data_IF_896438474930
#
_entry.id   IF_896438474930
#
_cell.length_a   1.000
_cell.length_b   1.000
_cell.length_c   1.000
_cell.angle_alpha   90.00
_cell.angle_beta   90.00
_cell.angle_gamma   90.00
#
_symmetry.space_group_name_H-M   'P 1'
#
loop_
_entity.id
_entity.type
_entity.pdbx_description
1 polymer ?
#
# COMPACT_ATOMS: atom_id res chain seq x y z
N UNK A 1 -51.20 22.95 49.81
CA UNK A 1 -50.51 21.97 49.79
C UNK A 1 -49.81 21.54 48.30
N UNK A 2 -50.02 22.56 47.34
CA UNK A 2 -49.71 21.56 45.84
C UNK A 2 -48.40 21.54 45.69
N UNK A 3 -48.34 20.15 44.97
CA UNK A 3 -47.08 19.44 44.88
C UNK A 3 -46.87 19.69 43.20
N UNK A 4 -45.70 20.71 42.80
CA UNK A 4 -45.41 21.21 41.76
C UNK A 4 -44.79 19.97 40.84
N UNK A 5 -46.53 19.77 39.35
CA UNK A 5 -45.90 18.61 39.07
C UNK A 5 -44.50 19.08 37.96
N UNK A 6 -43.51 17.94 38.45
CA UNK A 6 -42.24 17.69 37.64
C UNK A 6 -42.52 17.47 35.89
N UNK A 7 -42.56 17.97 35.19
CA UNK A 7 -42.90 17.31 33.87
C UNK A 7 -41.76 16.28 33.82
N UNK A 8 -41.73 15.04 34.03
CA UNK A 8 -40.40 14.00 33.95
C UNK A 8 -40.16 13.88 32.29
N UNK A 9 -39.25 14.19 31.95
CA UNK A 9 -38.54 14.19 30.67
C UNK A 9 -38.31 12.49 30.58
N UNK A 10 -39.40 12.31 30.15
CA UNK A 10 -39.60 10.44 29.54
C UNK A 10 -38.81 10.53 27.68
N UNK A 11 -37.45 10.05 27.86
CA UNK A 11 -37.18 9.80 26.74
C UNK A 11 -37.65 9.27 25.37
N UNK A 12 -38.67 8.13 26.14
CA UNK A 12 -39.51 6.83 25.27
C UNK A 12 -40.46 8.15 24.85
N UNK A 13 -40.72 8.86 24.93
CA UNK A 13 -41.96 10.13 24.55
C UNK A 13 -41.49 10.91 23.08
N UNK A 14 -40.11 11.24 23.20
CA UNK A 14 -39.73 11.46 22.15
C UNK A 14 -39.67 10.74 20.25
N UNK A 15 -40.05 11.82 19.54
CA UNK A 15 -40.13 11.51 18.02
C UNK A 15 -38.70 10.24 17.59
N UNK A 16 -39.41 9.38 17.28
CA UNK A 16 -38.71 8.55 16.59
C UNK A 16 -37.15 9.24 15.79
N UNK A 17 -37.67 10.08 15.07
CA UNK A 17 -36.60 11.05 14.42
C UNK A 17 -35.61 11.40 15.50
N UNK A 18 -35.94 12.34 16.47
CA UNK A 18 -34.98 12.69 17.70
C UNK A 18 -34.35 11.09 17.89
N UNK A 19 -34.96 10.33 18.62
CA UNK A 19 -34.39 9.22 19.10
C UNK A 19 -33.45 8.71 18.27
N UNK A 20 -33.73 8.69 16.81
CA UNK A 20 -32.70 8.29 16.01
C UNK A 20 -31.53 9.32 16.09
N UNK A 21 -31.54 10.59 15.96
CA UNK A 21 -30.56 11.11 15.67
C UNK A 21 -29.83 11.18 17.27
N UNK A 22 -30.24 10.99 18.36
CA UNK A 22 -29.50 10.51 19.75
C UNK A 22 -28.75 9.35 19.35
N UNK A 23 -29.43 7.84 18.83
CA UNK A 23 -28.01 7.00 18.99
C UNK A 23 -27.48 7.12 17.69
N UNK A 24 -27.64 7.92 16.82
CA UNK A 24 -26.83 8.14 15.79
C UNK A 24 -25.22 8.74 16.58
N UNK A 25 -25.74 9.11 17.84
CA UNK A 25 -24.31 9.24 18.51
C UNK A 25 -23.46 8.25 19.13
N UNK A 26 -24.51 7.30 19.26
CA UNK A 26 -23.95 5.79 20.36
C UNK A 26 -22.84 4.95 18.74
N UNK A 27 -21.93 4.05 19.54
CA UNK A 27 -21.60 2.75 19.29
C UNK A 27 -22.55 2.27 18.11
N UNK A 28 -22.10 1.00 16.93
CA UNK A 28 -22.87 0.34 16.78
C UNK A 28 -23.17 -1.10 17.96
N UNK A 29 -22.38 -1.21 18.34
CA UNK A 29 -22.79 -2.08 20.00
C UNK A 29 -23.37 -1.58 20.72
N UNK A 30 -23.78 -0.37 21.29
CA UNK A 30 -24.34 0.53 22.17
C UNK A 30 -25.60 0.27 21.44
N UNK A 31 -26.21 1.01 19.86
CA UNK A 31 -27.26 1.10 19.19
C UNK A 31 -28.14 -0.79 19.31
N UNK A 32 -27.48 -1.51 19.78
CA UNK A 32 -27.84 -2.92 19.97
C UNK A 32 -27.98 -2.65 21.19
N UNK A 33 -27.64 -2.50 22.46
CA UNK A 33 -28.26 -2.15 23.64
C UNK A 33 -29.33 -1.44 23.89
N UNK A 34 -29.63 -0.33 23.21
CA UNK A 34 -30.31 -0.01 23.51
C UNK A 34 -32.07 -0.13 22.49
N UNK A 35 -31.93 -0.67 21.66
CA UNK A 35 -33.12 -1.56 20.99
C UNK A 35 -33.83 -2.60 21.77
N UNK A 36 -32.95 -3.23 22.59
CA UNK A 36 -33.70 -3.76 23.95
C UNK A 36 -34.58 -3.08 25.16
N UNK A 37 -34.62 -2.35 24.93
CA UNK A 37 -34.98 -1.25 26.09
C UNK A 37 -36.34 -1.27 25.96
N UNK A 38 -36.51 -1.18 24.60
CA UNK A 38 -38.58 -0.73 24.74
C UNK A 38 -38.73 -0.93 23.26
N UNK A 39 -40.33 -0.71 22.47
CA UNK A 39 -40.55 -1.06 21.70
C UNK A 39 -40.75 0.73 20.68
N UNK A 40 -40.15 1.56 21.54
CA UNK A 40 -39.80 3.05 21.07
C UNK A 40 -38.59 2.87 20.52
N UNK A 41 -37.80 2.63 21.37
CA UNK A 41 -36.03 2.52 20.52
C UNK A 41 -36.14 1.35 19.68
N UNK A 42 -36.62 1.08 19.86
CA UNK A 42 -36.67 -0.73 19.18
C UNK A 42 -36.59 -0.10 16.99
N UNK A 43 -37.87 0.67 17.22
CA UNK A 43 -38.19 1.00 16.34
C UNK A 43 -37.34 2.16 15.92
N UNK A 44 -37.13 3.30 16.82
CA UNK A 44 -36.11 4.44 16.09
C UNK A 44 -34.81 3.42 15.67
N UNK A 45 -34.27 2.45 16.74
CA UNK A 45 -33.17 1.92 15.94
C UNK A 45 -32.76 1.69 14.63
N UNK A 46 -34.02 1.14 13.98
CA UNK A 46 -34.21 0.45 13.23
C UNK A 46 -34.38 1.77 11.49
N UNK A 47 -34.23 3.24 12.21
CA UNK A 47 -34.26 4.32 11.46
C UNK A 47 -32.48 3.73 10.20
N UNK A 48 -32.26 4.00 8.94
CA UNK A 48 -31.64 4.04 8.26
C UNK A 48 -30.54 4.76 8.59
N UNK A 49 -30.28 6.01 8.61
CA UNK A 49 -29.92 7.17 8.72
C UNK A 49 -28.98 6.97 10.00
N UNK A 50 -29.22 5.87 10.84
CA UNK A 50 -28.57 5.76 12.21
C UNK A 50 -27.26 4.68 11.79
N UNK A 51 -27.45 3.71 11.07
CA UNK A 51 -26.66 2.79 10.26
C UNK A 51 -25.56 3.48 9.47
N UNK A 52 -26.32 4.61 8.19
CA UNK A 52 -25.26 4.97 7.61
C UNK A 52 -24.53 6.11 8.26
N UNK A 53 -25.06 6.91 9.16
CA UNK A 53 -23.72 7.71 10.35
C UNK A 53 -22.90 6.87 10.46
N UNK A 54 -23.26 5.48 11.16
CA UNK A 54 -22.63 4.54 12.02
C UNK A 54 -21.11 3.92 10.56
N UNK A 55 -22.03 3.77 9.77
CA UNK A 55 -20.95 3.11 8.06
C UNK A 55 -19.89 4.19 8.08
N UNK A 56 -20.25 5.37 7.97
CA UNK A 56 -19.47 6.29 7.59
C UNK A 56 -18.63 7.00 8.50
N UNK A 57 -18.97 6.84 9.71
CA UNK A 57 -18.13 7.80 10.84
C UNK A 57 -17.40 6.82 11.40
N UNK A 58 -17.64 5.24 11.18
CA UNK A 58 -16.39 3.70 11.55
C UNK A 58 -15.74 3.24 10.95
N UNK A 59 -16.63 3.07 9.33
CA UNK A 59 -15.78 2.62 8.46
C UNK A 59 -15.38 3.35 7.27
N UNK A 60 -15.48 4.55 7.60
CA UNK A 60 -15.15 5.53 6.35
C UNK A 60 -15.92 5.37 5.06
N UNK A 61 -17.59 4.57 4.70
CA UNK A 61 -18.15 4.43 3.95
C UNK A 61 -18.86 5.43 3.53
N UNK A 62 -18.23 6.46 1.87
CA UNK A 62 -18.93 7.15 1.93
C UNK A 62 -20.30 7.32 0.74
N UNK A 63 -21.25 6.71 0.83
CA UNK A 63 -22.04 6.00 0.04
C UNK A 63 -23.05 8.09 -0.46
N UNK A 64 -23.10 8.11 -1.62
CA UNK A 64 -23.63 9.81 -2.52
C UNK A 64 -24.57 9.66 -2.85
N UNK A 65 -25.44 8.06 -3.21
CA UNK A 65 -26.30 8.01 -3.66
C UNK A 65 -26.77 6.40 -3.15
N UNK A 66 -27.58 6.76 -2.29
CA UNK A 66 -28.04 5.15 -1.98
C UNK A 66 -28.88 4.73 -3.19
N UNK A 67 -28.48 3.33 -3.70
CA UNK A 67 -29.35 2.66 -4.76
C UNK A 67 -30.27 1.98 -3.28
N UNK A 68 -30.68 0.61 -3.25
CA UNK A 68 -31.30 -0.07 -2.54
C UNK A 68 -30.65 -0.62 -1.15
N UNK A 69 -29.64 0.17 -0.95
CA UNK A 69 -28.57 -0.18 0.55
C UNK A 69 -29.39 -0.25 1.37
N UNK A 70 -29.76 -0.90 2.30
CA UNK A 70 -29.94 -1.41 3.63
C UNK A 70 -28.55 -1.22 4.61
N UNK A 71 -28.47 0.25 4.95
CA UNK A 71 -27.22 0.55 5.85
C UNK A 71 -27.10 -0.51 7.08
N UNK A 72 -28.34 -1.17 7.43
CA UNK A 72 -28.35 -1.65 8.89
C UNK A 72 -27.12 -3.00 8.02
N UNK A 73 -27.77 -3.80 7.07
CA UNK A 73 -27.51 -5.02 6.68
C UNK A 73 -25.51 -4.83 6.32
N UNK A 74 -25.52 -3.62 5.72
CA UNK A 74 -24.16 -3.39 5.47
C UNK A 74 -22.70 -3.40 6.68
N UNK A 75 -23.74 -3.03 7.83
CA UNK A 75 -23.24 -2.90 8.86
C UNK A 75 -23.29 -4.09 9.72
N UNK A 76 -24.30 -4.60 9.78
CA UNK A 76 -24.50 -5.70 10.52
C UNK A 76 -23.71 -7.17 9.91
N UNK A 77 -24.36 -7.34 9.02
CA UNK A 77 -23.45 -8.14 8.57
C UNK A 77 -22.56 -8.12 7.85
N UNK A 78 -22.34 -7.37 7.64
CA UNK A 78 -20.84 -7.20 6.79
C UNK A 78 -19.79 -6.45 7.41
N UNK A 79 -19.59 -5.29 7.53
CA UNK A 79 -18.91 -4.17 7.90
C UNK A 79 -18.48 -4.09 9.80
N UNK A 80 -19.28 -4.69 10.13
CA UNK A 80 -18.81 -5.25 11.78
C UNK A 80 -18.24 -6.66 11.98
N UNK A 81 -19.24 -7.30 10.92
CA UNK A 81 -18.87 -8.74 10.68
C UNK A 81 -16.96 -9.21 10.42
N UNK A 82 -16.29 -8.24 9.54
CA UNK A 82 -15.26 -8.45 9.03
C UNK A 82 -14.27 -7.13 9.35
N UNK A 83 -15.06 -6.29 10.08
CA UNK A 83 -14.00 -5.62 10.32
C UNK A 83 -12.34 -5.81 10.62
N UNK A 84 -11.77 -6.49 11.14
CA UNK A 84 -10.68 -7.31 11.54
C UNK A 84 -9.90 -7.04 10.16
N UNK A 85 -10.58 -7.58 8.94
CA UNK A 85 -9.56 -7.56 7.50
C UNK A 85 -10.05 -6.11 6.71
N UNK A 86 -10.57 -4.99 7.15
CA UNK A 86 -10.70 -3.93 6.33
C UNK A 86 -9.48 -3.23 6.49
N UNK A 87 -8.55 -2.34 6.05
CA UNK A 87 -8.24 -1.83 5.75
C UNK A 87 -6.71 -2.10 4.52
N UNK A 88 -6.10 -1.27 4.74
CA UNK A 88 -4.22 -1.45 4.09
C UNK A 88 -3.53 -2.45 4.83
N UNK A 89 -3.54 -3.49 3.75
CA UNK A 89 -2.01 -4.87 4.03
C UNK A 89 -1.26 -4.85 2.76
N UNK A 90 -0.32 -5.37 3.63
CA UNK A 90 1.51 -6.01 2.85
C UNK A 90 0.81 -8.00 2.89
N UNK A 91 1.02 -8.36 2.00
CA UNK A 91 1.07 -9.84 1.67
C UNK A 91 2.12 -10.30 2.13
N UNK A 92 2.60 -11.44 2.74
CA UNK A 92 3.82 -11.93 3.41
C UNK A 92 4.40 -13.08 2.47
N UNK A 93 4.23 -12.23 1.13
CA UNK A 93 5.20 -13.11 -0.25
C UNK A 93 6.26 -13.12 -0.11
N UNK A 94 7.04 -13.94 0.19
CA UNK A 94 8.68 -14.01 0.81
C UNK A 94 9.33 -12.72 1.22
N UNK A 95 9.95 -12.06 0.01
CA UNK A 95 11.01 -11.06 0.01
C UNK A 95 10.28 -9.94 -1.33
N UNK A 96 8.85 -10.38 -1.85
CA UNK A 96 8.32 -9.55 -2.61
C UNK A 96 7.51 -8.87 -2.47
N UNK A 97 6.61 -9.20 -0.97
CA UNK A 97 5.60 -8.01 -0.42
C UNK A 97 4.28 -7.86 -1.16
N UNK A 98 4.05 -6.69 -0.90
CA UNK A 98 2.69 -6.36 -2.27
C UNK A 98 2.42 -5.20 -1.26
N UNK A 99 0.85 -4.42 -1.95
CA UNK A 99 0.21 -3.94 -1.16
C UNK A 99 -1.29 -4.34 -1.30
N UNK A 100 -2.32 -4.37 -0.41
CA UNK A 100 -3.68 -5.27 -0.84
C UNK A 100 -4.59 -4.31 0.41
N UNK A 101 -5.48 -4.19 -0.22
CA UNK A 101 -6.60 -2.80 0.46
C UNK A 101 -8.05 -4.10 0.27
N UNK A 102 -8.33 -4.00 1.63
CA UNK A 102 -9.80 -4.28 1.39
C UNK A 102 -10.76 -3.33 2.28
N UNK A 103 -11.74 -2.99 1.73
CA UNK A 103 -12.42 -2.24 1.64
C UNK A 103 -13.79 -2.57 1.00
N UNK A 104 -15.32 -1.68 1.39
CA UNK A 104 -16.68 -1.73 1.20
C UNK A 104 -16.72 -1.04 0.14
N UNK A 105 -17.01 -1.70 -1.34
CA UNK A 105 -17.71 -1.24 -2.71
C UNK A 105 -18.94 -1.15 -2.72
N UNK A 106 -19.47 0.27 -2.46
CA UNK A 106 -20.89 0.60 -2.41
C UNK A 106 -21.45 -0.17 -3.73
N UNK A 107 -21.27 0.19 -5.28
CA UNK A 107 -21.37 -0.70 -6.40
C UNK A 107 -21.82 -1.58 -6.26
N UNK A 108 -20.69 -2.78 -6.17
CA UNK A 108 -20.31 -3.99 -5.80
C UNK A 108 -21.72 -4.42 -4.43
N UNK A 109 -22.18 -3.47 -3.67
CA UNK A 109 -22.29 -3.98 -2.40
C UNK A 109 -22.02 -4.90 -1.74
N UNK A 110 -20.48 -4.93 -1.61
CA UNK A 110 -19.31 -6.34 -0.99
C UNK A 110 -18.37 -5.69 -0.35
N UNK A 111 -17.31 -6.11 0.22
CA UNK A 111 -16.27 -6.79 0.93
C UNK A 111 -15.32 -6.55 -0.19
N UNK A 112 -14.82 -5.48 -1.14
CA UNK A 112 -13.80 -6.15 -1.79
C UNK A 112 -12.30 -6.05 -1.29
N UNK A 113 -11.66 -7.54 -2.05
CA UNK A 113 -10.02 -7.75 -1.09
C UNK A 113 -9.18 -7.73 -2.90
N UNK A 114 -8.68 -6.02 -3.13
CA UNK A 114 -7.75 -5.86 -3.67
C UNK A 114 -6.32 -5.65 -3.39
N UNK A 115 -5.91 -6.93 -4.71
CA UNK A 115 -4.43 -6.41 -4.95
C UNK A 115 -3.95 -4.40 -5.42
N UNK A 116 -3.00 -3.90 -5.14
CA UNK A 116 -3.15 -2.88 -5.72
C UNK A 116 -1.16 -2.92 -6.52
N UNK A 117 -1.54 -2.96 -7.53
CA UNK A 117 0.23 -3.16 -8.19
C UNK A 117 0.39 -1.92 -8.60
N UNK A 118 1.68 -1.76 -8.74
CA UNK A 118 2.58 -0.34 -9.53
C UNK A 118 2.37 -0.58 -10.76
N UNK A 119 2.41 0.56 -11.40
CA UNK A 119 2.48 0.74 -13.26
C UNK A 119 3.62 0.17 -13.64
N UNK A 120 3.32 -0.17 -14.85
CA UNK A 120 4.39 -0.66 -15.92
C UNK A 120 5.53 0.20 -15.69
N UNK A 121 6.89 -0.47 -15.65
CA UNK A 121 8.32 0.74 -15.97
C UNK A 121 8.10 0.89 -17.28
N UNK A 122 8.78 2.07 -16.88
CA UNK A 122 9.10 3.26 -15.83
C UNK A 122 7.72 4.27 -15.45
N UNK A 123 7.12 4.10 -15.29
CA UNK A 123 5.71 5.16 -15.65
C UNK A 123 5.04 5.38 -13.84
N UNK A 124 6.26 5.50 -13.80
CA UNK A 124 5.61 6.18 -11.86
C UNK A 124 4.78 6.97 -11.70
N UNK A 125 4.52 8.10 -12.72
CA UNK A 125 3.36 8.70 -12.96
C UNK A 125 1.86 8.13 -12.82
N UNK A 126 1.75 7.02 -13.47
CA UNK A 126 0.66 6.48 -13.38
C UNK A 126 -0.09 5.92 -12.85
N UNK A 127 -1.51 5.76 -12.33
CA UNK A 127 -2.03 4.97 -11.39
C UNK A 127 -1.59 3.50 -11.28
N UNK A 128 -2.07 3.31 -9.97
CA UNK A 128 -1.85 1.90 -9.29
C UNK A 128 -2.77 0.84 -10.25
N UNK A 129 -2.37 -0.16 -10.65
CA UNK A 129 -3.29 -1.25 -11.13
C UNK A 129 -3.50 -1.89 -10.30
N UNK A 130 -5.43 -2.17 -10.20
CA UNK A 130 -5.63 -3.03 -9.37
C UNK A 130 -6.50 -4.37 -10.17
N UNK A 131 -6.47 -5.42 -8.81
CA UNK A 131 -6.79 -6.60 -9.30
C UNK A 131 -7.56 -7.21 -8.02
N UNK A 132 -8.71 -7.35 -8.23
CA UNK A 132 -9.26 -8.56 -7.42
C UNK A 132 -8.88 -9.26 -7.08
N UNK A 133 -9.01 -9.74 -5.75
CA UNK A 133 -8.65 -10.99 -5.71
C UNK A 133 -9.87 -12.17 -4.76
N UNK A 134 -11.12 -11.38 -4.23
CA UNK A 134 -11.94 -11.79 -3.04
C UNK A 134 -13.27 -10.91 -3.37
N UNK A 135 -14.54 -11.02 -3.00
CA UNK A 135 -15.84 -10.55 -2.43
C UNK A 135 -16.45 -10.79 -1.60
N UNK A 136 -17.16 -10.14 -0.82
CA UNK A 136 -17.75 -10.67 0.22
C UNK A 136 -18.93 -10.37 0.01
N UNK A 137 -19.91 -10.18 -0.26
CA UNK A 137 -21.38 -9.50 -1.10
C UNK A 137 -22.30 -9.46 0.60
N UNK A 138 -23.03 -8.49 0.71
CA UNK A 138 -24.06 -8.15 1.62
C UNK A 138 -24.90 -9.21 1.60
N UNK A 139 -25.68 -9.47 0.50
CA UNK A 139 -26.70 -10.37 -0.15
C UNK A 139 -25.92 -11.60 -0.59
N UNK A 140 -26.39 -12.87 0.37
CA UNK A 140 -25.74 -14.27 -0.53
C UNK A 140 -26.52 -14.81 -1.60
N UNK A 141 -25.79 -15.22 -2.62
CA UNK A 141 -26.95 -16.25 -3.37
C UNK A 141 -26.69 -17.20 -3.10
N UNK A 142 -25.52 -17.63 -2.60
CA UNK A 142 -25.42 -19.18 -2.27
C UNK A 142 -25.14 -19.19 -0.64
N UNK A 143 -24.84 -20.45 0.02
CA UNK A 143 -24.02 -20.54 1.78
C UNK A 143 -23.19 -20.02 1.63
N UNK A 144 -22.12 -19.83 0.74
CA UNK A 144 -20.78 -19.04 0.70
C UNK A 144 -20.70 -17.62 0.90
N UNK A 145 -19.73 -17.35 2.32
CA UNK A 145 -19.85 -16.06 2.73
C UNK A 145 -18.66 -15.40 2.00
N UNK A 146 -17.48 -15.78 1.18
CA UNK A 146 -16.53 -15.09 0.65
C UNK A 146 -16.21 -16.02 -0.45
N UNK A 147 -16.41 -14.87 -1.39
CA UNK A 147 -16.14 -15.86 -3.21
C UNK A 147 -14.59 -14.95 -3.07
N UNK A 148 -13.67 -16.14 -3.96
CA UNK A 148 -12.65 -16.05 -4.71
C UNK A 148 -12.80 -15.65 -6.21
N UNK A 149 -12.55 -14.60 -6.47
CA UNK A 149 -12.28 -14.16 -8.13
C UNK A 149 -11.68 -14.14 -8.84
N UNK A 150 -10.63 -14.62 -8.46
CA UNK A 150 -8.94 -15.60 -8.75
C UNK A 150 -9.63 -15.88 -9.87
N UNK A 151 -7.94 -16.60 -11.34
CA UNK A 151 -8.46 -17.96 -11.95
C UNK A 151 -8.90 -17.61 -13.40
N UNK A 152 -9.27 -18.58 -13.83
CA UNK A 152 -9.92 -18.93 -15.13
C UNK A 152 -11.08 -19.92 -15.57
N UNK A 153 -12.10 -20.29 -14.28
CA UNK A 153 -12.75 -20.95 -14.34
C UNK A 153 -14.36 -19.37 -13.30
N UNK A 154 -14.32 -18.83 -13.14
CA UNK A 154 -14.94 -17.68 -12.57
C UNK A 154 -15.27 -18.12 -11.23
N UNK A 155 -15.89 -17.21 -10.24
CA UNK A 155 -15.74 -17.28 -8.66
C UNK A 155 -16.17 -18.45 -7.84
N UNK A 156 -15.77 -18.63 -6.85
CA UNK A 156 -15.75 -19.87 -6.45
C UNK A 156 -15.54 -19.42 -4.55
N UNK A 157 -16.07 -20.88 -3.87
CA UNK A 157 -15.82 -20.54 -2.77
C UNK A 157 -14.08 -20.42 -2.04
N UNK A 158 -14.45 -19.36 -0.99
CA UNK A 158 -13.15 -19.08 -0.53
C UNK A 158 -13.34 -18.65 1.47
N UNK A 159 -12.30 -18.48 2.31
CA UNK A 159 -12.32 -18.77 3.68
C UNK A 159 -11.29 -17.26 3.94
N UNK A 160 -11.71 -16.54 4.84
CA UNK A 160 -10.81 -15.28 5.40
C UNK A 160 -10.99 -15.44 6.92
N UNK A 161 -9.81 -15.42 7.77
CA UNK A 161 -9.63 -15.48 8.85
C UNK A 161 -8.83 -15.21 9.76
N UNK A 162 -9.37 -14.53 10.53
CA UNK A 162 -8.84 -13.69 11.64
C UNK A 162 -7.70 -14.82 12.26
N UNK A 163 -6.53 -14.07 12.48
CA UNK A 163 -4.88 -14.90 12.15
C UNK A 163 -4.52 -14.31 14.25
N UNK A 164 -4.67 -12.52 13.90
CA UNK A 164 -4.16 -11.85 15.08
C UNK A 164 -4.93 -10.76 14.93
N UNK A 165 -4.56 -9.44 15.81
CA UNK A 165 -4.67 -8.21 16.09
C UNK A 165 -3.59 -7.84 14.50
N UNK A 166 -4.14 -7.32 13.87
CA UNK A 166 -3.46 -6.63 12.41
C UNK A 166 -2.65 -8.00 11.80
N UNK A 167 -3.22 -8.96 12.13
CA UNK A 167 -2.73 -10.13 11.12
C UNK A 167 -4.46 -10.97 10.24
N UNK A 168 -4.33 -11.16 9.24
CA UNK A 168 -5.45 -12.05 8.37
C UNK A 168 -5.18 -13.11 7.45
N UNK A 169 -5.42 -14.19 7.10
CA UNK A 169 -4.98 -15.03 6.14
C UNK A 169 -6.22 -14.67 5.38
N UNK A 170 -6.17 -15.12 3.93
CA UNK A 170 -7.05 -15.53 2.73
C UNK A 170 -6.71 -16.97 2.10
N UNK A 171 -7.56 -17.90 1.97
CA UNK A 171 -7.29 -19.36 1.25
C UNK A 171 -8.54 -19.89 0.48
N UNK A 172 -8.36 -19.67 -0.83
CA UNK A 172 -8.79 -20.34 -1.99
C UNK A 172 -9.53 -21.87 -1.29
N UNK A 173 -10.52 -22.25 -1.55
CA UNK A 173 -10.83 -23.61 -0.93
C UNK A 173 -10.93 -24.55 -2.58
N UNK A 174 -10.66 -23.98 -3.69
CA UNK A 174 -10.72 -25.17 -4.91
C UNK A 174 -9.65 -24.44 -5.87
N UNK A 175 -8.23 -25.22 -5.75
CA UNK A 175 -7.18 -24.07 -6.49
C UNK A 175 -7.52 -24.54 -8.29
N UNK A 176 -8.19 -25.72 -8.60
CA UNK A 176 -8.33 -26.11 -10.25
C UNK A 176 -8.82 -24.79 -10.59
N UNK A 177 -9.79 -23.68 -10.05
CA UNK A 177 -10.31 -23.15 -10.62
C UNK A 177 -8.97 -22.04 -11.31
N UNK A 178 -7.40 -21.68 -10.29
CA UNK A 178 -6.85 -21.33 -11.04
C UNK A 178 -6.00 -21.58 -12.31
N UNK A 179 -6.08 -22.68 -12.67
CA UNK A 179 -5.15 -23.59 -13.34
C UNK A 179 -5.58 -22.42 -14.87
N UNK A 180 -4.54 -22.42 -15.87
CA UNK A 180 -5.39 -21.99 -17.03
C UNK A 180 -5.99 -23.42 -18.01
N UNK A 181 -6.98 -23.12 -18.52
CA UNK A 181 -7.02 -24.06 -19.77
C UNK A 181 -6.45 -24.52 -20.82
N UNK A 182 -5.40 -23.71 -21.30
CA UNK A 182 -4.49 -24.41 -21.94
C UNK A 182 -2.60 -24.64 -21.52
N UNK A 183 -3.45 -24.34 -19.93
CA UNK A 183 -1.54 -25.22 -19.18
C UNK A 183 -1.22 -24.30 -18.86
N UNK A 184 0.25 -24.59 -18.27
CA UNK A 184 1.17 -23.54 -17.65
C UNK A 184 1.70 -22.58 -18.21
N UNK A 185 2.05 -22.77 -19.38
CA UNK A 185 3.11 -22.08 -20.38
C UNK A 185 1.98 -20.63 -20.51
N UNK A 186 0.81 -20.76 -20.91
CA UNK A 186 -0.49 -19.93 -21.11
C UNK A 186 -0.26 -19.41 -19.98
N UNK A 187 -0.60 -19.80 -18.36
CA UNK A 187 -0.48 -18.67 -17.26
C UNK A 187 0.78 -17.92 -17.38
N UNK A 188 1.84 -18.20 -17.40
CA UNK A 188 2.81 -17.68 -17.56
C UNK A 188 3.55 -16.13 -18.76
N UNK A 189 2.58 -17.18 -19.86
CA UNK A 189 2.56 -15.55 -20.94
C UNK A 189 1.70 -14.57 -20.24
N UNK A 190 0.36 -14.61 -19.69
CA UNK A 190 -0.40 -13.74 -19.40
C UNK A 190 0.03 -12.95 -18.35
N UNK A 191 0.51 -13.85 -17.11
CA UNK A 191 1.59 -13.04 -16.24
C UNK A 191 2.44 -12.03 -16.69
N UNK A 192 3.77 -12.30 -17.13
CA UNK A 192 4.48 -12.07 -18.29
C UNK A 192 3.68 -10.59 -19.03
N UNK A 193 2.78 -10.65 -20.11
CA UNK A 193 2.08 -9.22 -20.61
C UNK A 193 1.33 -8.70 -19.06
N UNK A 194 0.38 -8.69 -18.52
CA UNK A 194 0.53 -8.02 -16.99
C UNK A 194 1.39 -7.42 -16.53
N UNK A 195 2.70 -8.00 -16.27
CA UNK A 195 3.64 -7.15 -15.97
C UNK A 195 4.96 -6.98 -16.88
N UNK A 196 4.99 -7.28 -17.53
CA UNK A 196 5.82 -6.31 -18.53
C UNK A 196 5.51 -5.43 -19.79
N UNK A 197 6.03 -4.24 -19.69
CA UNK A 197 5.67 -3.92 -21.03
C UNK A 197 6.39 -4.09 -22.10
N UNK A 198 7.19 -4.72 -22.43
CA UNK A 198 8.49 -5.14 -23.30
C UNK A 198 7.86 -6.77 -23.67
N UNK A 199 7.17 -6.93 -25.12
CA UNK A 199 6.80 -8.43 -25.24
C UNK A 199 7.70 -9.49 -24.90
N UNK A 200 7.32 -10.75 -24.95
CA UNK A 200 8.10 -12.14 -24.73
C UNK A 200 8.58 -12.14 -25.88
N UNK A 201 10.02 -12.04 -25.70
CA UNK A 201 10.91 -13.07 -26.48
C UNK A 201 12.42 -13.91 -25.90
N UNK A 202 11.28 -15.28 -26.34
CA UNK A 202 11.95 -16.42 -26.01
C UNK A 202 13.75 -16.57 -26.61
N UNK A 203 14.46 -15.95 -27.72
CA UNK A 203 15.38 -15.88 -27.93
C UNK A 203 16.34 -15.56 -27.14
N UNK A 204 16.45 -14.14 -26.20
CA UNK A 204 17.02 -13.43 -25.68
C UNK A 204 16.81 -13.43 -23.99
N UNK A 205 15.31 -14.00 -23.85
CA UNK A 205 15.06 -13.90 -22.46
C UNK A 205 15.82 -13.02 -21.44
N UNK A 206 15.41 -11.30 -21.58
CA UNK A 206 16.13 -10.39 -20.90
C UNK A 206 15.89 -10.90 -19.51
N UNK A 207 16.68 -10.50 -18.76
CA UNK A 207 17.00 -10.16 -17.34
C UNK A 207 15.75 -10.11 -17.03
N UNK A 208 15.25 -8.97 -17.02
CA UNK A 208 13.56 -8.67 -16.54
C UNK A 208 12.61 -9.48 -16.54
N UNK A 209 12.74 -10.61 -17.78
CA UNK A 209 11.92 -11.48 -17.46
C UNK A 209 12.14 -12.82 -16.74
N UNK A 210 13.47 -12.63 -16.38
CA UNK A 210 13.81 -14.29 -15.97
C UNK A 210 13.38 -13.68 -14.39
N UNK A 211 13.49 -12.17 -13.50
CA UNK A 211 12.69 -12.08 -12.58
C UNK A 211 11.36 -12.46 -12.15
N UNK A 212 10.47 -11.85 -13.77
CA UNK A 212 9.46 -12.32 -13.42
C UNK A 212 9.08 -13.92 -13.43
N UNK A 213 9.49 -14.83 -14.25
CA UNK A 213 9.51 -16.32 -14.02
C UNK A 213 10.34 -16.19 -12.52
N UNK A 214 10.48 -15.74 -11.77
CA UNK A 214 10.67 -16.27 -10.71
C UNK A 214 10.02 -16.17 -9.66
N UNK A 215 9.39 -15.05 -9.85
CA UNK A 215 8.07 -14.16 -9.37
C UNK A 215 6.97 -15.09 -9.24
N UNK A 216 6.53 -15.41 -10.92
CA UNK A 216 5.24 -16.74 -10.99
C UNK A 216 5.48 -17.98 -10.36
N UNK A 217 6.65 -18.76 -10.31
CA UNK A 217 6.77 -19.44 -9.97
C UNK A 217 6.91 -19.15 -8.37
N UNK A 218 7.34 -18.64 -7.62
CA UNK A 218 6.64 -18.87 -6.43
C UNK A 218 5.58 -18.18 -5.94
N UNK A 219 4.96 -17.11 -6.15
CA UNK A 219 3.25 -16.81 -5.92
C UNK A 219 2.90 -18.15 -6.11
N UNK A 220 2.88 -19.22 -6.94
CA UNK A 220 2.09 -20.28 -7.19
C UNK A 220 2.30 -21.68 -5.96
N UNK A 221 3.37 -21.34 -5.42
CA UNK A 221 3.68 -22.34 -4.45
C UNK A 221 2.60 -21.87 -3.73
N UNK A 222 2.49 -20.71 -3.38
CA UNK A 222 1.17 -20.17 -2.37
C UNK A 222 -0.14 -21.10 -2.27
N UNK A 223 -0.67 -21.40 -3.77
CA UNK A 223 -1.84 -21.76 -4.43
C UNK A 223 -2.92 -21.11 -3.97
N UNK A 224 -3.13 -19.57 -3.89
CA UNK A 224 -4.34 -18.69 -3.46
C UNK A 224 -4.72 -18.77 -2.29
N UNK A 225 -3.09 -19.24 -1.28
CA UNK A 225 -3.34 -18.84 0.44
C UNK A 225 -2.51 -17.77 1.30
N UNK A 226 -2.91 -16.64 0.62
CA UNK A 226 -2.08 -15.30 1.56
C UNK A 226 -2.14 -15.06 2.80
N UNK A 227 -1.16 -14.41 3.62
CA UNK A 227 -1.26 -13.93 5.21
C UNK A 227 -1.04 -12.65 4.28
N UNK A 228 -1.47 -12.05 5.45
CA UNK A 228 -1.61 -10.72 5.36
C UNK A 228 -1.35 -9.61 6.52
N UNK A 229 -0.50 -8.75 6.78
CA UNK A 229 0.00 -8.11 7.71
C UNK A 229 -0.53 -6.70 7.34
N UNK A 230 -1.05 -6.34 8.63
CA UNK A 230 -1.81 -4.77 8.53
C UNK A 230 -0.57 -3.75 7.63
N UNK A 231 -0.85 -2.38 7.12
CA UNK A 231 0.06 -1.31 6.40
C UNK A 231 -0.50 -0.14 7.17
N UNK A 232 0.10 0.91 7.93
CA UNK A 232 -0.20 1.81 8.73
C UNK A 232 0.41 3.29 8.18
N UNK A 233 -0.29 4.09 8.00
CA UNK A 233 0.05 5.47 7.44
C UNK A 233 0.08 6.70 8.11
N UNK A 234 1.32 7.07 8.37
CA UNK A 234 1.36 7.85 9.22
C UNK A 234 0.43 9.52 9.22
N UNK A 235 -0.25 9.98 10.42
CA UNK A 235 -1.25 10.66 9.83
C UNK A 235 -0.37 12.26 9.18
N UNK A 236 -1.11 13.19 8.48
CA UNK A 236 -0.38 14.41 8.57
C UNK A 236 0.53 15.04 9.35
N UNK A 237 1.16 15.53 8.98
CA UNK A 237 2.59 16.18 9.55
C UNK A 237 2.36 17.34 9.27
N UNK A 238 2.88 18.40 10.37
CA UNK A 238 3.25 19.80 9.98
C UNK A 238 5.16 20.37 10.20
N UNK A 239 5.27 21.18 9.39
CA UNK A 239 6.95 21.30 9.23
C UNK A 239 7.59 20.14 8.57
N UNK A 240 7.44 19.17 7.96
CA UNK A 240 7.89 18.36 7.58
C UNK A 240 7.78 18.56 5.59
N UNK A 241 9.31 18.13 5.07
CA UNK A 241 9.66 18.67 3.77
C UNK A 241 8.48 17.87 3.18
N UNK A 242 7.73 16.80 2.85
CA UNK A 242 7.42 16.50 2.18
C UNK A 242 5.85 15.49 2.97
N UNK A 243 4.71 15.49 2.86
CA UNK A 243 3.64 14.47 3.59
C UNK A 243 4.31 13.24 3.27
N UNK A 244 3.86 12.22 4.91
CA UNK A 244 4.42 11.15 4.84
C UNK A 244 3.46 10.30 3.66
N UNK A 245 3.83 9.05 3.55
CA UNK A 245 2.75 8.05 2.74
C UNK A 245 3.30 7.06 1.68
N UNK A 246 3.11 6.99 0.84
CA UNK A 246 3.44 5.90 -0.04
C UNK A 246 3.70 6.41 -1.91
N UNK A 247 4.50 6.33 -2.35
CA UNK A 247 5.28 6.45 -3.44
C UNK A 247 5.30 5.09 -3.91
N UNK A 248 5.56 5.07 -5.67
CA UNK A 248 6.28 4.69 -6.40
C UNK A 248 7.51 5.24 -7.10
N UNK A 249 8.46 3.88 -7.16
CA UNK A 249 9.75 4.65 -7.46
C UNK A 249 10.62 3.49 -8.43
N UNK A 250 11.52 4.23 -9.21
CA UNK A 250 12.43 3.21 -10.33
C UNK A 250 13.49 2.94 -9.48
N UNK A 251 13.59 1.34 -9.48
CA UNK A 251 14.21 0.70 -9.01
C UNK A 251 15.12 -0.07 -9.74
N UNK A 252 16.31 0.89 -10.91
CA UNK A 252 17.04 0.05 -11.84
C UNK A 252 16.15 -0.80 -12.67
N UNK A 253 17.32 -2.20 -12.73
CA UNK A 253 16.58 -2.94 -13.08
C UNK A 253 15.31 -4.00 -12.46
N UNK A 254 15.01 -3.96 -11.20
CA UNK A 254 14.02 -4.40 -10.79
C UNK A 254 12.49 -3.66 -11.07
N UNK A 255 12.46 -2.39 -11.80
CA UNK A 255 11.50 -1.84 -12.65
C UNK A 255 10.37 -0.97 -11.12
N UNK A 256 9.74 -1.08 -11.14
CA UNK A 256 8.67 0.04 -10.38
C UNK A 256 8.18 -0.85 -8.84
N UNK A 257 8.65 0.26 -7.79
CA UNK A 257 8.28 -0.70 -6.52
C UNK A 257 7.63 0.42 -5.75
N UNK A 258 7.41 0.20 -4.75
CA UNK A 258 5.93 0.92 -3.67
C UNK A 258 7.05 0.83 -2.49
N UNK A 259 6.87 2.26 -2.03
CA UNK A 259 7.87 2.30 -0.59
C UNK A 259 6.70 2.97 0.20
N UNK A 260 7.03 3.20 1.30
CA UNK A 260 6.33 3.56 2.21
C UNK A 260 7.38 5.06 3.11
N UNK A 261 6.89 6.09 3.02
CA UNK A 261 7.87 7.66 3.88
C UNK A 261 7.50 7.37 4.81
N UNK A 262 8.15 7.24 6.11
CA UNK A 262 7.71 8.13 7.67
C UNK A 262 8.82 8.61 7.94
N UNK A 263 8.33 9.61 8.96
CA UNK A 263 9.02 10.59 10.09
C UNK A 263 9.30 10.30 11.29
N UNK A 264 10.52 9.52 11.71
CA UNK A 264 10.83 8.98 13.40
C UNK A 264 11.86 9.87 14.01
N UNK A 265 11.79 9.58 15.33
CA UNK A 265 12.85 10.92 15.71
C UNK A 265 12.39 11.97 15.96
N UNK A 266 10.85 12.16 16.50
CA UNK A 266 10.13 13.43 16.06
C UNK A 266 10.16 14.10 15.30
N UNK A 267 10.10 13.85 14.06
CA UNK A 267 10.45 14.35 12.43
C UNK A 267 11.57 14.50 12.30
N UNK A 268 12.74 14.33 13.24
CA UNK A 268 14.15 14.75 12.52
C UNK A 268 14.75 14.03 11.55
N UNK A 269 14.12 12.56 11.27
CA UNK A 269 15.10 11.90 10.76
C UNK A 269 13.33 10.59 9.58
N UNK A 270 13.32 11.37 7.95
CA UNK A 270 12.80 10.47 7.51
C UNK A 270 13.52 8.39 7.25
N UNK A 271 12.62 7.92 7.34
CA UNK A 271 12.69 6.35 6.86
C UNK A 271 11.89 5.73 5.46
N UNK A 272 12.54 5.55 4.86
CA UNK A 272 11.92 4.71 3.11
C UNK A 272 11.82 3.38 3.59
N UNK A 273 10.53 3.02 3.65
CA UNK A 273 10.56 1.40 3.94
C UNK A 273 9.81 0.64 2.49
N UNK A 274 10.39 -0.33 2.17
CA UNK A 274 9.86 -1.02 1.07
C UNK A 274 8.35 -1.90 1.44
N UNK A 275 7.76 -1.66 0.27
CA UNK A 275 6.18 -2.17 0.47
C UNK A 275 6.32 -3.25 -0.59
N UNK A 276 6.86 -3.52 -1.71
CA UNK A 276 6.96 -4.56 -2.58
C UNK A 276 8.37 -4.94 -3.13
N UNK A 277 8.49 -5.94 -3.59
CA UNK A 277 9.91 -5.95 -4.67
C UNK A 277 9.99 -6.54 -5.94
N UNK A 278 10.83 -6.90 -6.86
CA UNK A 278 10.58 -7.39 -7.92
C UNK A 278 12.01 -7.80 -7.78
N UNK A 279 11.95 -9.34 -7.98
CA UNK A 279 13.06 -10.21 -8.05
C UNK A 279 14.06 -10.03 -8.62
N UNK A 280 15.43 -11.01 -8.58
CA UNK A 280 16.76 -11.39 -9.23
C UNK A 280 16.74 -13.03 -8.88
N UNK A 281 16.70 -13.92 -9.77
CA UNK A 281 17.80 -15.05 -9.35
C UNK A 281 18.66 -15.01 -10.95
N UNK A 282 20.18 -15.76 -10.31
CA UNK A 282 21.14 -16.17 -11.64
C UNK A 282 20.97 -17.97 -11.29
N UNK A 283 20.48 -18.37 -12.69
CA UNK A 283 20.41 -19.76 -12.95
C UNK A 283 22.31 -20.18 -13.09
N UNK A 284 22.99 -20.41 -12.37
CA UNK A 284 23.85 -21.38 -12.60
C UNK A 284 23.37 -22.34 -13.07
N UNK A 285 23.45 -23.05 -14.07
CA UNK A 285 23.00 -23.67 -15.20
C UNK A 285 24.83 -24.25 -15.21
N UNK A 286 25.23 -24.78 -14.28
CA UNK A 286 26.76 -25.79 -14.31
C UNK A 286 26.15 -26.73 -13.62
N UNK A 287 26.52 -27.73 -14.10
CA UNK A 287 26.56 -29.53 -14.45
C UNK A 287 26.33 -30.30 -12.60
N UNK A 288 25.13 -31.13 -12.83
CA UNK A 288 25.47 -32.51 -11.58
C UNK A 288 25.37 -32.14 -10.51
N UNK A 289 24.65 -30.61 -9.75
CA UNK A 289 24.73 -31.08 -8.73
C UNK A 289 22.78 -30.98 -8.12
N UNK A 290 22.78 -31.30 -6.66
CA UNK A 290 20.76 -30.86 -6.69
C UNK A 290 21.02 -29.52 -5.83
N UNK A 291 20.81 -28.43 -6.44
CA UNK A 291 20.86 -27.33 -5.89
C UNK A 291 19.66 -26.97 -5.21
N UNK A 292 19.71 -26.57 -4.26
CA UNK A 292 19.31 -26.16 -3.40
C UNK A 292 18.87 -24.82 -3.54
N UNK A 293 17.80 -24.20 -4.31
CA UNK A 293 17.71 -23.30 -4.61
C UNK A 293 16.58 -22.13 -3.77
N UNK A 294 17.75 -21.11 -3.05
CA UNK A 294 16.66 -20.47 -2.07
C UNK A 294 16.14 -19.27 -2.68
N UNK A 295 14.65 -19.20 -3.44
CA UNK A 295 14.14 -17.29 -4.02
C UNK A 295 13.50 -16.48 -2.73
N UNK A 296 14.41 -15.53 -3.29
CA UNK A 296 13.93 -14.33 -2.83
C UNK A 296 14.09 -13.32 -3.74
N UNK A 297 12.79 -12.60 -3.61
CA UNK A 297 12.52 -10.87 -3.94
C UNK A 297 13.33 -9.82 -4.38
N UNK A 298 13.52 -8.56 -4.37
CA UNK A 298 14.77 -8.18 -4.69
C UNK A 298 15.54 -8.76 -3.48
N UNK A 299 16.87 -9.19 -3.95
CA UNK A 299 17.86 -9.89 -2.88
C UNK A 299 18.56 -8.81 -2.00
N UNK A 300 18.69 -7.91 -2.39
CA UNK A 300 19.18 -6.58 -1.81
C UNK A 300 18.26 -5.80 -1.00
N UNK A 301 17.04 -5.81 -1.23
CA UNK A 301 16.56 -4.98 -0.18
C UNK A 301 15.04 -5.56 -0.43
N UNK A 302 14.66 -6.81 0.71
CA UNK A 302 13.73 -7.60 0.53
C UNK A 302 12.38 -6.26 1.15
N UNK A 303 10.82 -6.84 0.86
CA UNK A 303 10.04 -6.02 1.34
C UNK A 303 9.80 -6.06 2.89
N UNK A 304 9.94 -5.06 3.59
CA UNK A 304 9.62 -4.43 5.12
C UNK A 304 10.85 -3.94 5.36
N UNK A 305 11.89 -3.89 4.70
CA UNK A 305 13.39 -3.67 4.47
C UNK A 305 13.16 -1.86 4.75
N UNK A 306 14.47 -1.52 5.26
CA UNK A 306 14.64 0.25 5.02
C UNK A 306 15.25 0.21 3.74
N UNK A 307 15.12 1.23 2.55
CA UNK A 307 15.56 1.25 1.90
C UNK A 307 16.29 2.88 1.76
N UNK A 308 16.22 3.51 2.07
CA UNK A 308 16.87 4.79 2.46
C UNK A 308 16.65 5.37 3.91
N UNK A 309 17.29 6.08 4.94
CA UNK A 309 17.21 7.41 5.81
C UNK A 309 18.13 8.20 5.06
N UNK A 310 17.53 9.30 5.62
CA UNK A 310 17.50 10.83 5.53
C UNK A 310 17.68 11.73 7.27
N UNK A 311 18.50 12.09 7.72
CA UNK A 311 18.61 13.11 8.56
C UNK A 311 18.34 14.30 8.26
N UNK A 312 17.51 15.15 8.66
CA UNK A 312 16.72 16.59 8.12
C UNK A 312 18.00 17.42 8.53
N UNK A 313 19.12 17.64 9.38
CA UNK A 313 19.98 18.22 9.72
C UNK A 313 20.70 18.41 8.43
N UNK A 314 20.70 17.83 7.72
CA UNK A 314 22.17 17.50 6.61
C UNK A 314 21.26 17.77 5.56
N UNK A 315 20.97 19.48 5.36
CA UNK A 315 20.24 19.73 4.62
C UNK A 315 21.27 20.36 3.62
N UNK A 316 21.71 20.62 2.22
CA UNK A 316 22.12 21.02 1.13
C UNK A 316 21.75 22.22 -0.26
N UNK A 317 22.89 23.24 -0.13
CA UNK A 317 22.02 24.16 -1.74
C UNK A 317 23.58 23.98 -2.25
N UNK A 318 23.15 23.27 -3.58
CA UNK A 318 24.73 23.22 -4.54
C UNK A 318 24.22 24.10 -5.88
N UNK A 319 24.87 24.32 -6.51
CA UNK A 319 25.44 25.14 -7.80
C UNK A 319 25.33 24.21 -8.95
N UNK A 320 24.81 24.70 -9.83
CA UNK A 320 24.60 23.28 -11.13
C UNK A 320 26.21 22.99 -11.66
N UNK A 321 27.49 23.79 -11.11
CA UNK A 321 28.80 23.45 -11.33
C UNK A 321 28.94 21.96 -10.55
N UNK A 322 28.85 22.35 -8.75
CA UNK A 322 29.17 21.09 -8.09
C UNK A 322 28.29 19.72 -8.57
N UNK A 323 27.40 19.74 -9.04
CA UNK A 323 26.74 18.79 -9.88
C UNK A 323 26.98 18.15 -10.73
N UNK A 324 28.19 18.26 -11.55
CA UNK A 324 28.40 18.02 -12.80
C UNK A 324 28.84 16.41 -13.09
N UNK A 325 29.13 16.02 -11.80
CA UNK A 325 29.66 14.64 -11.68
C UNK A 325 29.10 13.84 -10.22
N UNK A 326 29.16 12.39 -10.45
CA UNK A 326 29.08 11.81 -8.96
C UNK A 326 30.27 11.95 -8.19
N UNK A 327 31.52 12.63 -8.51
CA UNK A 327 33.21 12.57 -8.12
C UNK A 327 32.58 13.87 -7.25
N UNK A 328 32.36 14.85 -8.04
CA UNK A 328 31.99 16.05 -7.46
C UNK A 328 30.92 16.38 -6.44
N UNK A 329 30.14 15.18 -6.19
CA UNK A 329 28.78 15.14 -5.36
C UNK A 329 29.43 14.53 -4.16
N UNK A 330 30.14 13.40 -4.22
CA UNK A 330 30.91 12.86 -3.43
C UNK A 330 31.54 13.20 -2.35
N UNK A 331 32.55 14.19 -3.01
CA UNK A 331 33.94 15.28 -2.51
C UNK A 331 32.81 16.51 -1.39
N UNK A 332 31.32 16.51 -1.48
CA UNK A 332 30.59 17.23 -0.72
C UNK A 332 30.86 17.09 0.57
N UNK A 333 31.36 17.51 1.70
CA UNK A 333 31.60 17.88 3.29
C UNK A 333 29.91 17.73 3.58
N UNK A 334 29.54 17.01 4.60
CA UNK A 334 28.44 16.94 5.12
C UNK A 334 28.51 17.76 6.22
N UNK A 335 27.72 18.92 6.52
CA UNK A 335 27.70 20.05 7.66
C UNK A 335 26.32 19.51 8.28
N UNK A 336 26.10 19.80 9.27
CA UNK A 336 24.60 19.93 9.92
C UNK A 336 23.86 21.34 9.92
N UNK A 337 23.39 21.73 9.77
CA UNK A 337 22.48 22.90 9.55
C UNK A 337 22.02 23.58 10.74
N UNK A 338 22.79 24.63 11.39
CA UNK A 338 22.41 25.54 12.01
C UNK A 338 21.22 26.13 13.06
N UNK A 339 20.20 26.06 11.62
CA UNK A 339 18.90 25.83 11.82
C UNK A 339 18.15 24.88 11.98
N UNK A 340 16.90 24.66 13.37
CA UNK A 340 16.14 23.52 12.68
C UNK A 340 15.57 23.42 11.72
N UNK A 341 15.46 22.13 11.62
CA UNK A 341 14.82 21.50 10.36
C UNK A 341 13.01 22.23 9.52
N UNK A 342 12.06 22.62 10.61
CA UNK A 342 10.86 23.31 10.23
C UNK A 342 11.34 24.82 10.29
N UNK A 343 12.19 25.28 10.19
CA UNK A 343 12.48 26.79 10.00
C UNK A 343 13.73 27.24 8.36
N UNK A 344 14.24 25.90 8.43
CA UNK A 344 14.46 26.02 6.82
C UNK A 344 13.98 26.63 6.03
N UNK A 345 14.47 28.01 4.90
CA UNK A 345 13.57 28.47 4.06
C UNK A 345 13.57 27.39 2.49
N UNK A 346 12.62 27.11 2.49
CA UNK A 346 12.60 26.04 0.70
C UNK A 346 12.90 27.15 -0.17
N UNK A 347 14.44 27.23 -0.09
CA UNK A 347 14.92 27.92 -1.51
C UNK A 347 15.03 26.91 -2.52
N UNK A 348 14.20 27.48 -3.35
CA UNK A 348 14.28 26.49 -4.50
C UNK A 348 15.59 26.73 -5.33
N UNK A 349 16.29 25.49 -5.46
CA UNK A 349 17.81 25.04 -6.22
C UNK A 349 17.89 24.55 -7.61
N UNK A 350 19.02 24.62 -8.33
CA UNK A 350 18.71 24.16 -9.51
C UNK A 350 19.15 22.91 -9.23
N UNK A 351 18.80 21.80 -10.39
CA UNK A 351 19.13 20.82 -10.08
C UNK A 351 19.46 19.89 -11.79
N UNK A 352 20.40 18.96 -11.76
CA UNK A 352 20.98 18.33 -13.08
C UNK A 352 21.36 17.35 -12.36
N UNK A 353 21.02 16.30 -13.28
CA UNK A 353 21.35 14.46 -13.09
C UNK A 353 22.89 14.52 -13.26
N UNK A 354 24.06 14.15 -12.71
CA UNK A 354 25.27 13.96 -12.78
C UNK A 354 25.08 13.16 -14.31
N UNK A 355 26.26 13.78 -14.79
CA UNK A 355 26.72 12.74 -16.60
C UNK A 355 27.41 11.13 -16.55
N UNK A 356 27.70 10.93 -15.34
CA UNK A 356 27.81 9.89 -15.00
C UNK A 356 26.50 8.81 -14.41
N UNK A 357 25.63 9.53 -13.79
CA UNK A 357 24.53 8.53 -13.64
C UNK A 357 23.45 8.36 -14.74
N UNK A 358 22.85 6.42 -13.57
CA UNK A 358 21.84 6.50 -14.96
C UNK A 358 20.59 6.43 -13.99
N UNK A 359 19.84 7.18 -14.58
CA UNK A 359 18.57 7.34 -15.06
C UNK A 359 17.52 6.77 -16.22
N UNK A 360 16.41 5.97 -15.09
CA UNK A 360 15.08 5.33 -16.15
C UNK A 360 13.76 6.55 -16.02
N UNK A 361 13.88 7.42 -15.43
CA UNK A 361 12.52 8.49 -15.61
C UNK A 361 13.18 9.20 -16.10
N UNK A 362 12.70 9.84 -17.14
CA UNK A 362 13.28 11.40 -18.23
C UNK A 362 12.67 12.65 -17.98
N UNK A 363 11.59 12.98 -17.49
CA UNK A 363 10.40 14.28 -16.83
C UNK A 363 11.01 14.21 -15.43
N UNK A 364 12.89 14.85 -15.28
CA UNK A 364 12.60 15.04 -14.29
C UNK A 364 12.69 16.67 -14.22
N UNK A 365 12.69 17.57 -13.24
CA UNK A 365 12.95 18.77 -12.91
C UNK A 365 14.12 19.45 -12.74
N UNK A 366 14.33 20.83 -13.37
CA UNK A 366 15.82 20.93 -13.26
C UNK A 366 15.48 21.54 -12.28
N UNK A 367 15.12 21.71 -11.48
CA UNK A 367 15.11 22.72 -10.21
C UNK A 367 14.49 21.69 -9.30
N UNK A 368 14.87 22.04 -7.87
CA UNK A 368 14.48 21.59 -7.06
C UNK A 368 13.85 21.59 -5.19
N UNK A 369 13.48 21.70 -4.05
CA UNK A 369 12.69 23.37 -3.34
C UNK A 369 13.71 22.40 -2.43
N UNK A 370 14.34 21.44 -2.14
CA UNK A 370 15.14 20.73 -0.88
C UNK A 370 15.93 19.65 -1.32
N UNK A 371 16.98 19.57 -0.46
CA UNK A 371 18.38 18.72 -0.46
C UNK A 371 19.10 18.46 0.22
N UNK A 372 19.28 17.20 0.44
CA UNK A 372 19.23 16.39 2.29
C UNK A 372 20.70 15.12 1.61
N UNK A 373 21.71 15.12 2.46
CA UNK A 373 22.66 13.87 2.74
C UNK A 373 21.58 12.76 3.51
N UNK A 374 21.11 11.65 2.23
CA UNK A 374 20.83 10.10 2.88
C UNK A 374 21.91 9.07 2.60
N UNK A 375 21.43 7.69 3.47
CA UNK A 375 22.01 6.39 3.45
C UNK A 375 21.09 5.89 2.91
N UNK A 376 21.62 5.31 1.91
CA UNK A 376 20.87 4.33 0.96
C UNK A 376 20.98 2.71 1.13
N UNK A 377 20.48 2.10 1.91
CA UNK A 377 20.78 0.35 2.04
C UNK A 377 20.91 -0.69 0.98
N UNK A 378 22.17 -0.80 0.79
CA UNK A 378 22.22 -1.68 -0.39
C UNK A 378 22.81 -3.24 0.36
N UNK A 379 22.67 -4.22 -0.20
CA UNK A 379 22.66 -5.70 0.23
C UNK A 379 23.40 -6.56 -1.45
N UNK A 380 24.25 -7.13 -0.91
CA UNK A 380 24.61 -8.42 -1.66
C UNK A 380 23.56 -9.45 -1.87
N UNK A 381 23.29 -9.97 -2.69
CA UNK A 381 22.21 -11.33 -3.12
C UNK A 381 21.73 -11.82 -1.72
N UNK A 382 20.45 -12.07 -1.45
CA UNK A 382 20.10 -13.08 -0.33
C UNK A 382 19.65 -11.87 1.02
N UNK A 383 20.08 -10.85 0.74
CA UNK A 383 20.25 -9.62 1.79
C UNK A 383 21.56 -10.00 2.40
N UNK A 384 22.32 -10.15 1.68
CA UNK A 384 23.71 -10.36 2.39
C UNK A 384 24.64 -9.33 2.57
N UNK A 385 25.22 -9.41 3.90
CA UNK A 385 25.74 -7.93 4.23
C UNK A 385 25.38 -7.02 4.15
N UNK A 386 24.14 -6.51 4.49
CA UNK A 386 23.26 -5.25 4.38
C UNK A 386 24.01 -3.95 5.33
N UNK A 387 24.66 -2.77 4.05
CA UNK A 387 25.55 -1.62 4.50
C UNK A 387 24.50 -0.42 4.11
N UNK A 388 24.56 0.94 4.65
CA UNK A 388 24.57 1.78 4.01
C UNK A 388 25.68 2.55 3.23
N UNK A 389 25.00 2.78 1.71
CA UNK A 389 26.04 3.72 1.39
C UNK A 389 25.23 5.04 1.60
N UNK A 390 26.34 6.22 0.29
CA UNK A 390 25.79 7.44 0.81
C UNK A 390 25.35 7.75 -0.55
N UNK A 391 23.79 8.72 -0.34
CA UNK A 391 23.11 9.26 -1.32
C UNK A 391 22.47 10.48 -0.95
N UNK A 392 21.65 11.03 -2.02
CA UNK A 392 21.40 12.21 -2.02
C UNK A 392 20.14 12.35 -1.84
N UNK A 393 19.16 12.63 -0.75
CA UNK A 393 17.57 12.82 -1.35
C UNK A 393 17.11 14.53 -1.52
N UNK A 394 16.30 14.50 -2.42
CA UNK A 394 16.70 15.44 -3.52
C UNK A 394 14.64 15.77 -3.84
N UNK A 395 13.94 16.78 -3.29
CA UNK A 395 13.06 17.01 -3.51
C UNK A 395 12.16 18.09 -4.55
N UNK A 396 11.14 17.43 -5.46
CA UNK A 396 11.05 18.33 -6.69
C UNK A 396 9.77 19.18 -6.31
N UNK A 397 8.64 18.36 -5.87
CA UNK A 397 7.42 19.01 -5.12
C UNK A 397 6.86 18.18 -4.01
N UNK A 398 5.70 18.09 -3.53
CA UNK A 398 4.65 17.52 -2.80
C UNK A 398 4.96 16.37 -2.71
N UNK A 399 4.74 15.51 -4.01
CA UNK A 399 4.60 14.27 -4.90
C UNK A 399 6.03 13.83 -5.48
N UNK A 400 6.71 14.24 -5.88
CA UNK A 400 7.83 14.26 -6.65
C UNK A 400 9.19 14.11 -5.93
N UNK A 401 10.08 13.07 -5.29
CA UNK A 401 11.16 13.15 -4.89
C UNK A 401 12.10 12.11 -5.27
N UNK A 402 13.85 12.49 -5.40
CA UNK A 402 14.56 11.55 -6.05
C UNK A 402 15.33 10.98 -5.17
N UNK A 403 16.25 9.73 -5.05
CA UNK A 403 17.08 9.65 -3.97
C UNK A 403 18.37 9.23 -5.69
N UNK A 404 19.23 10.06 -4.84
CA UNK A 404 20.36 9.48 -5.97
C UNK A 404 21.85 8.46 -5.08
N UNK A 405 21.67 7.63 -5.77
CA UNK A 405 22.72 6.96 -5.59
C UNK A 405 24.22 6.57 -5.25
N UNK A 406 25.42 7.38 -4.68
CA UNK A 406 26.32 8.01 -5.19
C UNK A 406 27.49 6.40 -5.35
N UNK A 407 27.64 5.57 -4.53
CA UNK A 407 27.99 4.07 -5.03
C UNK A 407 27.60 3.71 -6.59
N UNK A 408 26.38 3.46 -6.45
CA UNK A 408 25.81 3.47 -7.68
C UNK A 408 25.51 3.31 -8.94
N UNK A 409 25.52 4.74 -9.26
CA UNK A 409 26.12 6.06 -10.21
C UNK A 409 24.63 6.00 -10.61
N UNK A 410 23.35 5.75 -10.17
CA UNK A 410 21.89 5.81 -10.27
C UNK A 410 21.07 6.95 -9.83
N UNK A 411 19.92 7.54 -10.16
CA UNK A 411 18.78 8.46 -9.70
C UNK A 411 17.62 7.50 -9.72
N UNK A 412 17.07 6.91 -8.51
CA UNK A 412 15.64 6.41 -8.18
C UNK A 412 14.48 7.98 -8.33
N UNK A 413 13.79 7.88 -9.04
CA UNK A 413 12.79 8.69 -8.53
C UNK A 413 11.54 8.23 -8.54
N UNK A 414 10.68 8.74 -7.65
CA UNK A 414 9.60 8.76 -6.73
C UNK A 414 8.68 9.48 -7.00
N UNK A 415 7.19 8.75 -6.88
CA UNK A 415 5.88 9.56 -7.19
C UNK A 415 4.81 9.25 -6.02
N UNK A 416 3.97 9.80 -5.63
CA UNK A 416 3.45 9.82 -4.62
C UNK A 416 1.86 8.49 -5.15
N UNK A 417 1.83 7.79 -4.79
CA UNK A 417 0.32 7.40 -4.42
C UNK A 417 -1.09 7.95 -4.25
N UNK A 418 -2.28 8.31 -5.25
CA UNK A 418 -2.58 9.62 -5.55
C UNK A 418 -4.25 8.83 -4.77
N UNK A 419 -4.20 7.40 -4.90
CA UNK A 419 -5.45 6.93 -4.84
C UNK A 419 -5.57 6.93 -3.45
N UNK A 420 -7.11 6.73 -3.02
CA UNK A 420 -7.56 6.62 -1.59
C UNK A 420 -7.33 5.17 -1.39
N UNK A 421 -6.72 5.06 -0.34
CA UNK A 421 -6.34 4.32 0.99
C UNK A 421 -6.87 3.88 1.92
N UNK A 422 -7.60 4.44 2.48
CA UNK A 422 -8.12 4.60 3.29
C UNK A 422 -9.77 4.69 3.93
#
# INVERSE_FOLDING_TARGET
>A
MGVSAINEFIMEAFPPEVLAKIFSYLSGKDIAGVAEVCRSFYEASRIENVWRARCAQEFAVKVKHGGNLIFKDVYTKLLHKYRYCLGLWQPQVSSYGGLFQVMFDPELVSIVGTELMPPLDPFITEPLRKKMLFSIPVYRENDEDVICVGGYKGPHEAVILEISKDEFMFKCCDSSHHRHPNGKHQELREFLSEHSSVPLDMHQFPHSQEMLLMKFLILRQFDYAFHYKRVRLQAPLTGVPIQPGIFKGTYGTHGVELIQIEYIDNCTKLRATKLSCFCIAFLFLQGHHPCYLKYQGDPNIPSGQVTFEVVLQYSMVLTAQQQASITSLDAIEVQAADIPCNSVPIASQPFCVPGDCHERFHEIPKVCIARYHGLGQVAGHGFTNPSFSRGHWVIFSEDLFGFLWLELLSLSMYHRVKEDLA
#
